data_IF_661415614766
#
_entry.id   IF_661415614766
#
_cell.length_a   1.000
_cell.length_b   1.000
_cell.length_c   1.000
_cell.angle_alpha   90.00
_cell.angle_beta   90.00
_cell.angle_gamma   90.00
#
_symmetry.space_group_name_H-M   'P 1'
#
loop_
_entity.id
_entity.type
_entity.pdbx_description
1 polymer ?
#
# COMPACT_ATOMS: atom_id res chain seq x y z
N UNK A 1 -7.50 15.81 -17.08
CA UNK A 1 -7.93 15.76 -16.24
C UNK A 1 -7.23 13.98 -15.63
N UNK A 2 -6.62 14.51 -14.77
CA UNK A 2 -5.86 13.25 -14.14
C UNK A 2 -6.91 12.68 -13.09
N UNK A 3 -6.54 10.98 -12.94
CA UNK A 3 -7.39 10.18 -11.95
C UNK A 3 -7.24 10.22 -11.16
N UNK A 4 -8.07 10.20 -10.65
CA UNK A 4 -8.32 11.09 -8.69
C UNK A 4 -8.22 9.28 -8.21
N UNK A 5 -7.67 9.15 -6.94
CA UNK A 5 -7.46 7.94 -6.49
C UNK A 5 -8.37 7.95 -5.12
N UNK A 6 -9.37 6.95 -5.29
CA UNK A 6 -10.78 6.82 -4.77
C UNK A 6 -9.85 6.88 -3.07
N UNK A 7 -10.53 7.42 -1.74
CA UNK A 7 -10.82 7.19 -0.73
C UNK A 7 -10.31 5.38 0.03
N UNK A 8 -9.61 5.24 0.21
CA UNK A 8 -8.85 3.83 0.34
C UNK A 8 -9.02 3.82 1.35
N UNK A 9 -9.36 2.30 2.15
CA UNK A 9 -9.00 2.03 3.87
C UNK A 9 -7.91 1.65 4.17
N UNK A 10 -7.16 1.53 5.16
CA UNK A 10 -5.91 0.93 5.42
C UNK A 10 -6.03 -0.40 4.72
N UNK A 11 -7.62 -1.60 5.85
CA UNK A 11 -7.24 -2.37 5.34
C UNK A 11 -7.28 -2.78 4.00
N UNK A 12 -8.23 -2.21 3.40
CA UNK A 12 -8.01 -2.49 1.84
C UNK A 12 -6.83 -2.51 0.64
N UNK A 13 -5.98 -1.18 1.50
CA UNK A 13 -4.57 -1.12 0.78
C UNK A 13 -4.26 -2.24 1.02
N UNK A 14 -3.76 -3.11 2.44
CA UNK A 14 -2.91 -3.80 2.77
C UNK A 14 -3.40 -5.06 1.94
N UNK A 15 -4.94 -5.32 2.23
CA UNK A 15 -5.11 -6.63 0.96
C UNK A 15 -4.40 -6.41 -0.09
N UNK A 16 -4.69 -5.14 -0.98
CA UNK A 16 -4.60 -5.00 -2.45
C UNK A 16 -2.75 -5.59 -2.37
N UNK A 17 -1.98 -4.84 -1.37
CA UNK A 17 -0.90 -5.55 -1.34
C UNK A 17 -0.48 -6.93 -1.07
N UNK A 18 -1.27 -7.67 -0.44
CA UNK A 18 -0.97 -9.09 -0.32
C UNK A 18 -1.17 -9.90 -1.58
N UNK A 19 -2.29 -8.86 -2.10
CA UNK A 19 -2.66 -9.42 -3.95
C UNK A 19 -1.26 -9.28 -5.24
N UNK A 20 -0.72 -8.63 -4.27
CA UNK A 20 0.75 -8.55 -5.58
C UNK A 20 1.68 -9.06 -4.92
N UNK A 21 1.35 -9.71 -3.99
CA UNK A 21 2.60 -11.06 -3.18
C UNK A 21 3.25 -10.61 -2.05
N UNK A 22 2.70 -9.58 -1.39
CA UNK A 22 3.06 -8.70 -0.02
C UNK A 22 3.01 -9.97 0.79
N UNK A 23 3.65 -9.89 1.90
CA UNK A 23 3.50 -10.21 2.78
C UNK A 23 4.00 -9.49 3.92
N UNK A 24 2.70 -9.36 5.02
CA UNK A 24 2.87 -8.75 6.28
C UNK A 24 3.98 -9.67 7.11
N UNK A 25 5.28 -8.72 7.14
CA UNK A 25 6.82 -9.20 8.38
C UNK A 25 6.35 -8.72 9.69
N UNK A 26 5.82 -7.74 10.11
CA UNK A 26 6.12 -6.93 11.21
C UNK A 26 4.55 -5.65 11.49
N UNK A 27 4.44 -5.59 12.97
CA UNK A 27 3.67 -4.70 12.91
C UNK A 27 3.79 -3.80 14.43
N UNK A 28 4.16 -2.65 14.33
CA UNK A 28 4.71 -2.04 15.27
C UNK A 28 3.86 -0.90 15.30
N UNK A 29 2.86 -0.96 16.28
CA UNK A 29 1.62 0.15 16.89
C UNK A 29 1.11 0.03 16.07
N UNK A 30 0.88 1.02 15.20
CA UNK A 30 -0.36 0.99 14.12
C UNK A 30 0.19 1.06 12.42
N UNK A 31 1.47 0.70 13.18
CA UNK A 31 1.87 0.76 11.77
C UNK A 31 2.25 -0.14 10.94
N UNK A 32 1.77 -1.17 10.09
CA UNK A 32 1.97 -2.52 9.53
C UNK A 32 2.70 -2.26 8.02
N UNK A 33 4.05 -3.54 8.16
CA UNK A 33 4.63 -3.42 7.05
C UNK A 33 4.76 -5.20 6.63
N UNK A 34 4.80 -4.39 5.34
CA UNK A 34 4.79 -5.71 4.45
C UNK A 34 5.90 -5.73 3.33
N UNK A 35 6.55 -7.15 2.98
CA UNK A 35 7.48 -6.77 2.34
C UNK A 35 7.12 -7.81 1.19
N UNK A 36 7.20 -7.61 0.09
CA UNK A 36 7.51 -8.01 -1.42
C UNK A 36 8.85 -9.25 -1.92
N UNK A 37 8.61 -10.79 -1.48
CA UNK A 37 10.44 -11.52 -1.09
C UNK A 37 10.68 -11.62 -2.61
N UNK A 38 10.01 -11.30 -3.50
CA UNK A 38 10.75 -11.62 -4.91
C UNK A 38 11.98 -10.38 -4.71
N UNK A 39 11.27 -9.18 -4.44
CA UNK A 39 12.43 -7.72 -4.65
C UNK A 39 13.07 -6.87 -3.70
N UNK A 40 12.42 -7.72 -1.96
CA UNK A 40 12.95 -6.89 -1.26
C UNK A 40 12.30 -6.00 -0.95
N UNK A 41 11.20 -5.61 -1.36
CA UNK A 41 10.49 -4.35 -2.09
C UNK A 41 9.72 -3.74 -0.38
N UNK A 42 9.77 -3.38 0.79
CA UNK A 42 9.64 -2.97 1.92
C UNK A 42 8.69 -1.85 1.85
N UNK A 43 7.31 -1.71 2.25
CA UNK A 43 6.46 -0.78 2.19
C UNK A 43 5.75 -0.95 3.77
N UNK A 44 5.20 0.21 4.75
CA UNK A 44 4.46 0.71 5.78
C UNK A 44 3.35 1.17 5.74
N UNK A 45 2.35 0.67 6.01
CA UNK A 45 1.08 1.22 6.00
C UNK A 45 0.21 1.58 7.55
N UNK A 46 -0.01 3.01 7.56
CA UNK A 46 -0.70 3.44 8.86
C UNK A 46 -2.04 2.54 9.07
N UNK A 47 -2.20 1.78 10.17
CA UNK A 47 -3.84 1.63 10.34
C UNK A 47 -4.67 1.79 11.34
N UNK A 48 -3.89 3.06 11.95
CA UNK A 48 -4.67 3.74 12.69
C UNK A 48 -5.68 4.68 12.44
N UNK A 49 -5.65 5.03 10.66
CA UNK A 49 -6.72 6.18 10.48
C UNK A 49 -7.33 5.16 9.79
N UNK A 50 -9.14 5.69 9.26
CA UNK A 50 -9.81 5.52 8.54
C UNK A 50 -9.28 5.52 7.04
N UNK A 51 -8.63 6.25 6.93
CA UNK A 51 -8.64 6.19 5.29
C UNK A 51 -6.66 6.51 5.26
N UNK A 52 -6.00 6.29 3.75
CA UNK A 52 -5.19 6.41 3.78
C UNK A 52 -4.75 7.56 2.66
N UNK A 53 -3.82 8.58 3.24
CA UNK A 53 -3.28 9.77 2.52
C UNK A 53 -2.88 9.60 1.43
N UNK A 54 -3.39 10.21 0.18
CA UNK A 54 -3.11 9.87 -1.18
C UNK A 54 -1.68 10.46 -1.12
N UNK A 55 -1.09 11.31 -0.94
CA UNK A 55 0.36 11.34 -0.96
C UNK A 55 1.04 10.55 0.05
N UNK A 56 0.98 9.56 1.09
CA UNK A 56 1.54 8.87 1.30
C UNK A 56 1.05 7.60 0.75
N UNK A 57 0.10 7.12 0.43
CA UNK A 57 0.23 5.98 -0.99
C UNK A 57 1.21 6.34 -1.66
N UNK A 58 1.24 7.40 -2.47
CA UNK A 58 1.65 7.81 -3.96
C UNK A 58 3.08 7.35 -3.20
N UNK A 59 3.53 7.65 -2.57
CA UNK A 59 5.13 8.06 -2.05
C UNK A 59 5.81 6.17 -1.81
N UNK A 60 4.74 5.43 -0.95
CA UNK A 60 4.86 4.31 -1.22
C UNK A 60 4.87 3.52 -2.53
N UNK A 61 4.16 3.43 -3.37
CA UNK A 61 3.99 3.18 -4.75
C UNK A 61 5.48 3.53 -5.60
N UNK A 62 5.56 5.01 -5.23
CA UNK A 62 7.05 5.68 -5.97
C UNK A 62 7.72 4.56 -5.43
N UNK A 63 8.10 4.30 -4.46
CA UNK A 63 9.21 3.36 -3.62
C UNK A 63 9.77 1.94 -4.22
N UNK A 64 8.72 1.92 -4.59
CA UNK A 64 8.69 -0.07 -5.48
C UNK A 64 8.27 0.59 -6.63
N UNK A 65 8.17 1.51 -7.13
CA UNK A 65 7.70 1.21 -8.72
C UNK A 65 6.43 0.92 -9.36
N UNK A 66 5.80 0.80 -8.85
CA UNK A 66 4.33 0.65 -8.78
C UNK A 66 3.38 1.98 -9.42
N UNK A 67 2.54 1.87 -10.56
CA UNK A 67 2.16 2.40 -11.03
C UNK A 67 0.88 2.72 -10.40
N UNK A 68 -0.14 3.79 -10.60
CA UNK A 68 -1.51 3.96 -9.83
C UNK A 68 -2.53 3.25 -10.94
N UNK A 69 -2.16 2.91 -11.88
CA UNK A 69 -2.98 1.62 -12.63
C UNK A 69 -2.52 0.61 -12.15
N UNK A 70 -1.49 0.09 -12.36
CA UNK A 70 -0.94 -1.36 -11.24
C UNK A 70 -1.84 -1.68 -10.19
N UNK A 71 -1.33 -0.30 -8.97
CA UNK A 71 -1.95 -0.58 -8.10
C UNK A 71 -3.92 -0.46 -7.39
N UNK A 72 -4.15 0.03 -8.54
CA UNK A 72 -5.57 0.11 -8.65
C UNK A 72 -5.87 -1.11 -9.60
N UNK A 73 -5.38 -1.79 -10.09
CA UNK A 73 -5.77 -3.83 -10.52
C UNK A 73 -6.15 -4.66 -9.35
N UNK A 74 -5.11 -4.14 -8.32
CA UNK A 74 -5.39 -5.10 -7.27
C UNK A 74 -6.72 -5.27 -6.49
N UNK A 75 -7.52 -4.47 -6.39
CA UNK A 75 -8.67 -3.79 -6.08
C UNK A 75 -9.97 -4.93 -6.76
#
# INVERSE_FOLDING_TARGET
MGERFPSLKSKEVIRAFQRAGFTIVRQKGSHVFLKQPHTGNLICIPQHTKDIKIGLLLSQLKKIEMSKEEFLKLF
#
